data_IF_321803989755
#
_entry.id   IF_321803989755
#
_cell.length_a   1.000
_cell.length_b   1.000
_cell.length_c   1.000
_cell.angle_alpha   90.00
_cell.angle_beta   90.00
_cell.angle_gamma   90.00
#
_symmetry.space_group_name_H-M   'P 1'
#
loop_
_entity.id
_entity.type
_entity.pdbx_description
1 polymer ?
#
# COMPACT_ATOMS: atom_id res chain seq x y z
N UNK A 1 4.56 -29.48 9.91
CA UNK A 1 4.09 -29.85 10.76
C UNK A 1 2.73 -28.96 11.16
N UNK A 2 1.36 -30.14 11.79
CA UNK A 2 0.07 -29.05 12.06
C UNK A 2 0.31 -28.11 13.28
N UNK A 3 -0.71 -27.15 13.11
CA UNK A 3 -0.67 -26.06 13.72
C UNK A 3 -1.51 -26.53 15.46
N UNK A 4 -2.16 -27.41 15.53
CA UNK A 4 -3.28 -27.83 16.69
C UNK A 4 -2.15 -28.47 17.41
N UNK A 5 -2.67 -27.71 18.62
CA UNK A 5 -1.74 -28.42 20.44
C UNK A 5 -2.14 -29.60 20.20
N UNK A 6 -0.89 -30.48 20.25
CA UNK A 6 -1.07 -31.74 20.73
C UNK A 6 -1.24 -32.79 19.38
N UNK A 7 -1.12 -31.89 18.19
CA UNK A 7 -1.45 -32.95 16.95
C UNK A 7 -0.10 -33.09 16.39
N UNK A 8 0.94 -34.23 16.32
CA UNK A 8 2.12 -34.93 15.83
C UNK A 8 2.24 -34.38 14.58
N UNK A 9 1.26 -34.93 13.69
CA UNK A 9 1.12 -34.90 12.48
C UNK A 9 2.26 -33.95 11.71
N UNK A 10 2.65 -34.49 10.79
CA UNK A 10 3.67 -33.80 9.47
C UNK A 10 3.50 -34.23 8.71
N UNK A 11 3.70 -32.91 7.16
CA UNK A 11 3.91 -33.54 5.80
C UNK A 11 4.84 -32.88 5.41
N UNK A 12 5.51 -33.88 4.76
CA UNK A 12 6.88 -33.05 3.78
C UNK A 12 6.41 -33.31 2.16
N UNK A 13 6.50 -31.64 1.78
CA UNK A 13 6.53 -31.65 0.62
C UNK A 13 7.79 -31.26 -0.14
N UNK A 14 7.83 -30.99 -1.20
CA UNK A 14 9.29 -31.30 -2.35
C UNK A 14 9.09 -29.57 -2.22
N UNK A 15 9.72 -28.67 -3.19
CA UNK A 15 9.74 -27.59 -3.83
C UNK A 15 8.75 -27.12 -4.71
N UNK A 16 8.14 -27.71 -5.42
CA UNK A 16 6.78 -27.90 -5.90
C UNK A 16 5.66 -28.02 -5.50
N UNK A 17 5.19 -28.14 -4.30
CA UNK A 17 4.61 -28.02 -2.90
C UNK A 17 3.68 -29.63 -3.24
N UNK A 18 4.28 -30.67 -4.22
CA UNK A 18 4.03 -32.07 -4.37
C UNK A 18 4.20 -32.53 -2.87
N UNK A 19 3.36 -33.63 -3.03
CA UNK A 19 2.93 -34.39 -1.61
C UNK A 19 4.01 -35.35 -1.85
N UNK A 20 5.09 -35.79 -0.23
CA UNK A 20 6.54 -36.41 -0.32
C UNK A 20 5.96 -37.47 0.53
N UNK A 21 5.40 -37.08 1.83
CA UNK A 21 4.80 -38.20 2.98
C UNK A 21 4.23 -37.47 3.76
N UNK A 22 2.75 -38.16 4.56
CA UNK A 22 2.89 -38.11 5.84
C UNK A 22 2.90 -38.90 6.72
N UNK A 23 3.26 -38.29 8.03
CA UNK A 23 3.06 -39.11 9.25
C UNK A 23 1.55 -38.94 9.87
N UNK A 24 1.21 -40.36 10.48
CA UNK A 24 0.45 -40.55 11.29
C UNK A 24 -0.86 -39.68 10.23
N UNK A 25 -2.48 -40.04 11.20
CA UNK A 25 -3.22 -39.26 11.06
C UNK A 25 -3.93 -38.20 12.05
N UNK A 26 -4.43 -37.15 11.49
CA UNK A 26 -5.35 -36.03 12.63
C UNK A 26 -5.90 -36.95 13.49
N UNK A 27 -5.72 -36.20 15.03
CA UNK A 27 -6.31 -36.32 16.14
C UNK A 27 -7.57 -35.12 16.34
N UNK A 28 -7.89 -34.10 15.13
CA UNK A 28 -8.88 -33.30 15.39
C UNK A 28 -9.61 -33.38 13.54
N UNK A 29 -10.77 -32.63 14.00
CA UNK A 29 -11.40 -32.28 13.02
C UNK A 29 -10.33 -31.23 12.35
N UNK A 30 -11.04 -30.72 10.77
CA UNK A 30 -10.40 -29.36 9.92
C UNK A 30 -11.19 -28.36 10.73
N UNK A 31 -10.94 -27.33 11.30
CA UNK A 31 -11.06 -25.72 11.26
C UNK A 31 -11.46 -25.11 10.32
N UNK A 32 -12.73 -25.39 9.64
CA UNK A 32 -13.38 -24.72 8.02
C UNK A 32 -13.35 -22.99 8.33
N UNK A 33 -13.70 -22.30 9.23
CA UNK A 33 -13.72 -20.84 9.65
C UNK A 33 -11.91 -20.37 9.52
N UNK A 34 -10.82 -21.39 10.11
CA UNK A 34 -9.59 -20.68 10.24
C UNK A 34 -8.91 -21.15 8.88
N UNK A 35 -9.45 -22.26 7.99
CA UNK A 35 -9.15 -22.56 6.46
C UNK A 35 -9.71 -21.57 5.48
N UNK A 36 -10.86 -21.05 6.11
CA UNK A 36 -11.33 -20.18 4.94
C UNK A 36 -10.75 -18.57 5.14
N UNK A 37 -10.70 -18.32 6.41
CA UNK A 37 -9.74 -17.08 6.85
C UNK A 37 -8.60 -17.31 6.37
N UNK A 38 -7.76 -18.36 6.24
CA UNK A 38 -6.28 -18.19 5.68
C UNK A 38 -6.08 -18.13 3.78
N UNK A 39 -7.29 -18.60 3.46
CA UNK A 39 -7.56 -18.76 2.16
C UNK A 39 -7.36 -17.28 1.47
N UNK A 40 -8.50 -16.73 2.07
CA UNK A 40 -9.08 -15.07 1.93
C UNK A 40 -7.91 -14.47 2.01
N UNK A 41 -6.96 -14.40 3.44
CA UNK A 41 -5.68 -13.58 3.64
C UNK A 41 -4.75 -13.93 2.59
N UNK A 42 -4.26 -15.21 2.24
CA UNK A 42 -3.73 -15.51 1.16
C UNK A 42 -3.81 -14.53 -0.02
N UNK A 43 -4.90 -14.66 -0.69
CA UNK A 43 -5.76 -13.95 -2.02
C UNK A 43 -5.35 -12.79 -1.71
N UNK A 44 -5.86 -11.88 -0.68
CA UNK A 44 -5.90 -10.41 -0.30
C UNK A 44 -4.05 -9.89 0.00
N UNK A 45 -3.09 -11.37 0.46
CA UNK A 45 -1.87 -10.94 0.27
C UNK A 45 -1.00 -10.52 -1.10
N UNK A 46 -1.38 -11.77 -1.64
CA UNK A 46 -1.36 -11.83 -3.51
C UNK A 46 -1.57 -10.57 -4.02
N UNK A 47 -2.66 -10.21 -4.31
CA UNK A 47 -3.31 -8.96 -4.73
C UNK A 47 -2.24 -7.55 -4.09
N UNK A 48 -2.43 -7.86 -2.62
CA UNK A 48 -1.84 -6.09 -2.46
C UNK A 48 -0.01 -6.43 -2.81
N UNK A 49 0.72 -6.81 -3.51
CA UNK A 49 2.04 -7.39 -3.33
C UNK A 49 1.99 -7.10 -4.93
N UNK A 50 0.76 -7.32 -5.92
CA UNK A 50 1.15 -7.15 -7.16
C UNK A 50 0.20 -6.15 -7.63
N UNK A 51 -0.38 -5.44 -6.79
CA UNK A 51 -1.48 -4.54 -7.67
C UNK A 51 -0.78 -2.68 -6.84
N UNK A 52 -1.23 -1.63 -7.32
CA UNK A 52 -1.32 -0.47 -6.81
C UNK A 52 -2.12 0.01 -6.36
N UNK A 53 -3.08 -0.90 -5.92
CA UNK A 53 -4.62 -0.51 -5.85
C UNK A 53 -4.00 -0.20 -3.84
N UNK A 54 -5.20 0.98 -3.14
CA UNK A 54 -5.13 1.35 -1.88
C UNK A 54 -5.48 -0.44 -1.02
N UNK A 55 -5.03 -0.92 0.24
CA UNK A 55 -4.71 -2.00 1.03
C UNK A 55 -5.80 -1.77 1.32
N UNK A 56 -6.81 -0.81 2.08
CA UNK A 56 -8.12 -0.66 2.50
C UNK A 56 -9.16 -0.99 1.23
N UNK A 57 -8.69 -0.89 0.30
CA UNK A 57 -9.98 -1.06 -0.98
C UNK A 57 -9.60 -2.53 -1.21
N UNK A 58 -8.42 -3.07 -1.56
CA UNK A 58 -8.42 -4.26 -1.78
C UNK A 58 -9.12 -4.91 -0.54
N UNK A 59 -9.18 -5.11 0.81
CA UNK A 59 -9.66 -5.26 1.98
C UNK A 59 -10.74 -5.56 1.73
N UNK A 60 -11.70 -3.76 1.79
CA UNK A 60 -13.12 -3.94 1.15
C UNK A 60 -13.78 -4.96 0.08
N UNK A 61 -13.08 -4.91 -1.03
CA UNK A 61 -13.37 -5.52 -1.85
C UNK A 61 -13.91 -6.89 -2.16
N UNK A 62 -12.49 -7.36 -0.99
CA UNK A 62 -12.56 -9.01 -0.98
C UNK A 62 -13.03 -9.60 -0.15
N UNK A 63 -13.92 -8.77 1.09
CA UNK A 63 -14.69 -9.06 1.65
C UNK A 63 -15.86 -9.22 1.42
N UNK A 64 -16.47 -8.17 0.87
CA UNK A 64 -17.51 -8.00 -0.23
C UNK A 64 -18.00 -9.32 -1.06
N UNK A 65 -16.48 -9.98 -1.65
CA UNK A 65 -16.94 -11.15 -1.64
C UNK A 65 -17.36 -12.43 -1.28
N UNK A 66 -16.18 -12.73 -0.40
CA UNK A 66 -16.09 -13.60 0.50
C UNK A 66 -17.01 -14.20 1.05
N UNK A 67 -18.21 -14.22 1.05
CA UNK A 67 -19.40 -14.39 1.93
C UNK A 67 -19.17 -15.60 2.81
N UNK A 68 -18.15 -14.75 3.91
CA UNK A 68 -17.73 -15.63 5.07
C UNK A 68 -18.65 -16.05 6.23
N UNK A 69 -18.97 -17.01 6.71
CA UNK A 69 -18.88 -17.95 7.90
C UNK A 69 -18.75 -16.63 8.82
N UNK A 70 -20.18 -17.00 9.82
CA UNK A 70 -20.20 -15.60 11.43
C UNK A 70 -18.39 -15.84 12.05
N UNK A 71 -18.45 -17.13 12.08
CA UNK A 71 -17.20 -17.62 12.89
C UNK A 71 -15.67 -17.39 11.90
N UNK A 72 -15.65 -17.67 10.80
CA UNK A 72 -14.35 -16.91 9.78
C UNK A 72 -14.64 -14.86 10.03
N UNK A 73 -15.80 -14.69 9.99
CA UNK A 73 -15.88 -12.99 9.80
C UNK A 73 -15.41 -12.79 11.52
N UNK A 74 -15.53 -13.34 12.38
CA UNK A 74 -14.69 -13.29 13.67
C UNK A 74 -13.27 -12.88 13.64
N UNK A 75 -13.01 -14.58 13.47
CA UNK A 75 -11.47 -14.87 13.34
C UNK A 75 -10.59 -13.54 12.44
N UNK A 76 -11.30 -13.00 11.62
CA UNK A 76 -10.54 -12.26 10.47
C UNK A 76 -10.09 -10.99 11.03
N UNK A 77 -9.00 -10.72 10.67
CA UNK A 77 -8.38 -9.39 11.33
C UNK A 77 -9.15 -8.16 11.03
N UNK A 78 -8.99 -6.81 11.83
CA UNK A 78 -9.77 -5.77 10.86
C UNK A 78 -9.00 -5.05 10.10
N UNK A 79 -9.26 -4.45 9.01
CA UNK A 79 -8.75 -3.64 8.45
C UNK A 79 -7.54 -2.42 8.22
N UNK A 80 -7.47 -2.15 10.07
CA UNK A 80 -6.26 -1.32 10.77
C UNK A 80 -5.23 -2.34 10.55
N UNK A 81 -5.76 -3.64 11.75
CA UNK A 81 -4.30 -4.47 12.02
C UNK A 81 -4.08 -5.26 10.42
N UNK A 82 -4.72 -5.60 9.02
CA UNK A 82 -4.55 -5.75 7.75
C UNK A 82 -3.71 -4.74 7.37
N UNK A 83 -3.84 -3.55 7.37
CA UNK A 83 -3.13 -2.55 6.64
C UNK A 83 -1.78 -2.41 7.27
N UNK A 84 -1.70 -2.65 8.90
CA UNK A 84 -0.22 -2.28 9.22
C UNK A 84 0.15 -3.35 9.00
N UNK A 85 -0.11 -4.32 8.84
CA UNK A 85 0.81 -6.05 8.53
C UNK A 85 1.58 -5.84 7.58
N UNK A 86 0.72 -5.29 6.45
CA UNK A 86 0.76 -5.34 4.61
C UNK A 86 1.50 -3.79 4.78
N UNK A 87 1.63 -3.26 4.89
CA UNK A 87 1.87 -2.10 4.70
C UNK A 87 3.59 -1.89 4.82
N UNK A 88 4.30 -2.95 5.64
CA UNK A 88 5.78 -3.17 5.86
C UNK A 88 6.16 -4.10 4.81
N UNK A 89 5.08 -4.95 4.23
CA UNK A 89 5.38 -5.86 2.92
C UNK A 89 4.95 -5.59 1.66
N UNK A 90 4.53 -4.73 1.86
CA UNK A 90 4.60 -3.95 0.48
C UNK A 90 5.61 -2.72 0.28
N UNK A 91 6.21 -2.37 1.47
CA UNK A 91 7.55 -1.43 1.38
C UNK A 91 8.71 -2.38 0.58
N UNK A 92 8.94 -3.56 0.41
CA UNK A 92 9.91 -3.96 -0.07
C UNK A 92 9.85 -3.96 -1.86
N UNK A 93 8.54 -4.27 -2.00
CA UNK A 93 8.44 -4.07 -3.67
C UNK A 93 8.15 -2.66 -4.26
N UNK A 94 7.73 -1.41 -3.35
CA UNK A 94 7.70 -0.50 -3.83
C UNK A 94 8.65 0.60 -3.61
N UNK A 95 8.65 1.28 -5.03
CA UNK A 95 10.32 2.21 -4.89
C UNK A 95 9.72 3.21 -3.35
N UNK A 96 11.36 3.24 -3.30
CA UNK A 96 10.92 4.27 -1.97
C UNK A 96 10.93 5.75 -2.69
N UNK A 97 9.82 6.19 -2.48
CA UNK A 97 9.44 7.71 -2.51
C UNK A 97 10.56 8.23 -2.14
N UNK A 98 11.04 9.40 -3.34
CA UNK A 98 11.72 10.10 -2.80
C UNK A 98 12.09 11.28 -1.27
N UNK A 99 12.99 10.75 -0.45
CA UNK A 99 13.08 11.76 0.51
C UNK A 99 12.97 13.15 0.63
N UNK A 100 12.44 13.86 0.62
CA UNK A 100 11.63 15.13 0.12
C UNK A 100 13.29 16.04 -0.38
N UNK A 101 13.42 16.27 -1.75
CA UNK A 101 14.91 17.03 -2.05
C UNK A 101 14.45 18.28 -1.84
N UNK A 102 15.00 19.05 -1.04
CA UNK A 102 14.56 20.41 -1.02
C UNK A 102 15.63 20.60 -2.03
N UNK A 103 14.86 21.16 -2.88
CA UNK A 103 15.73 22.17 -4.28
C UNK A 103 14.75 23.83 -3.96
N UNK A 104 15.78 24.37 -4.06
CA UNK A 104 15.24 25.63 -4.37
C UNK A 104 14.99 26.10 -5.81
N UNK A 105 13.65 26.62 -5.87
CA UNK A 105 13.11 26.94 -7.42
C UNK A 105 14.25 28.23 -7.75
N UNK A 106 14.61 28.27 -8.69
CA UNK A 106 14.80 29.55 -8.89
C UNK A 106 13.73 30.23 -9.30
N UNK A 107 14.79 32.12 -8.63
CA UNK A 107 13.59 33.27 -9.01
C UNK A 107 13.00 33.63 -10.15
N UNK A 108 13.75 32.96 -11.20
CA UNK A 108 13.40 32.71 -12.54
C UNK A 108 12.25 32.11 -12.98
N UNK A 109 11.64 30.98 -12.28
CA UNK A 109 10.91 30.23 -12.08
C UNK A 109 9.53 30.64 -11.56
N UNK A 110 9.57 31.38 -10.54
CA UNK A 110 8.71 32.22 -9.84
C UNK A 110 7.90 33.40 -10.56
N UNK A 111 8.84 34.30 -11.45
CA UNK A 111 8.29 35.01 -12.23
C UNK A 111 7.56 34.65 -13.38
N UNK A 112 6.62 36.03 -13.51
CA UNK A 112 6.83 36.03 -15.62
C UNK A 112 7.75 37.19 -15.70
N UNK A 113 7.97 37.08 -17.22
CA UNK A 113 8.96 38.23 -18.07
C UNK A 113 8.69 39.55 -17.46
N UNK A 114 7.38 39.83 -16.87
CA UNK A 114 7.09 41.02 -16.42
C UNK A 114 7.30 41.36 -14.98
N UNK A 115 7.96 40.77 -14.21
CA UNK A 115 8.20 40.25 -13.17
C UNK A 115 6.97 39.84 -11.98
N UNK A 116 6.01 39.46 -12.66
CA UNK A 116 4.80 39.28 -11.84
C UNK A 116 4.68 37.70 -11.16
N UNK A 117 4.81 37.72 -9.97
CA UNK A 117 4.92 36.00 -9.63
C UNK A 117 3.83 35.12 -9.86
N UNK A 118 3.61 34.20 -10.06
CA UNK A 118 2.89 33.23 -10.42
C UNK A 118 2.76 31.70 -9.74
N UNK A 119 3.95 31.87 -9.09
CA UNK A 119 3.77 30.77 -8.18
C UNK A 119 3.93 31.38 -7.00
N UNK A 120 2.99 30.74 -5.77
CA UNK A 120 2.37 30.81 -4.74
C UNK A 120 3.45 29.75 -3.89
N UNK A 121 4.71 30.14 -3.29
CA UNK A 121 4.92 29.31 -2.05
C UNK A 121 4.45 29.14 -0.95
N UNK A 122 4.32 28.08 0.21
CA UNK A 122 3.87 27.85 1.39
C UNK A 122 4.55 26.90 2.18
N UNK A 123 5.69 27.70 3.03
CA UNK A 123 6.65 26.65 3.74
C UNK A 123 5.78 25.76 5.20
N UNK A 124 5.37 24.99 4.83
CA UNK A 124 4.84 24.30 6.50
C UNK A 124 5.56 23.52 6.84
N UNK A 125 5.63 23.72 7.92
CA UNK A 125 7.14 23.41 8.97
C UNK A 125 6.80 22.67 9.96
N UNK A 126 6.70 21.34 9.54
CA UNK A 126 5.75 20.76 10.76
C UNK A 126 7.83 19.95 11.41
N UNK A 127 7.34 19.60 12.67
CA UNK A 127 8.50 19.02 13.72
C UNK A 127 8.90 18.05 12.95
N UNK A 128 10.16 17.81 12.33
CA UNK A 128 11.32 17.06 11.20
C UNK A 128 10.81 17.11 10.03
N UNK A 129 9.85 17.57 9.42
CA UNK A 129 9.83 17.85 7.82
C UNK A 129 9.48 19.35 7.14
N UNK A 130 10.38 19.64 6.26
CA UNK A 130 9.88 20.74 5.80
C UNK A 130 9.06 20.72 4.81
N UNK A 131 8.28 21.31 4.52
CA UNK A 131 7.25 20.81 3.22
C UNK A 131 7.46 22.13 2.37
N UNK A 132 7.20 22.51 1.53
CA UNK A 132 7.09 23.40 0.33
C UNK A 132 5.76 22.71 -0.48
N UNK A 133 4.68 23.60 0.08
CA UNK A 133 3.55 23.80 -1.13
C UNK A 133 3.41 24.63 -2.17
N UNK A 134 3.74 24.22 -3.32
CA UNK A 134 4.03 25.45 -4.38
C UNK A 134 2.46 25.06 -5.35
N UNK A 135 2.11 26.10 -5.45
CA UNK A 135 0.30 25.83 -6.01
C UNK A 135 0.88 27.26 -7.09
N UNK A 136 -0.48 27.10 -8.09
CA UNK A 136 -0.97 28.36 -8.85
C UNK A 136 -2.73 28.46 -8.61
N UNK A 137 -3.09 29.47 -9.16
CA UNK A 137 -4.48 29.61 -9.14
C UNK A 137 -4.90 29.73 -10.65
N UNK A 138 -6.11 29.88 -11.02
CA UNK A 138 -6.53 30.03 -12.36
C UNK A 138 -6.02 30.75 -13.22
N UNK A 139 -5.99 32.24 -12.28
CA UNK A 139 -5.43 33.28 -12.65
C UNK A 139 -4.10 33.40 -12.76
N UNK A 140 -3.33 32.76 -11.71
CA UNK A 140 -1.68 32.81 -12.34
C UNK A 140 -1.49 31.87 -13.42
N UNK A 141 -2.12 30.81 -13.20
CA UNK A 141 -2.07 30.27 -14.93
C UNK A 141 -2.14 30.96 -15.76
N UNK A 142 -3.34 31.79 -15.77
CA UNK A 142 -3.51 32.38 -17.30
C UNK A 142 -2.63 33.72 -17.70
N UNK A 143 -2.42 34.07 -16.20
CA UNK A 143 -0.62 34.74 -16.84
C UNK A 143 0.99 34.33 -17.03
N UNK A 144 1.29 32.86 -16.74
CA UNK A 144 1.89 32.10 -17.30
C UNK A 144 1.30 32.00 -18.78
N UNK A 145 0.73 31.61 -19.30
CA UNK A 145 -0.16 31.65 -20.51
C UNK A 145 -0.14 32.40 -21.72
N UNK A 146 -0.42 33.91 -20.96
CA UNK A 146 -0.81 34.78 -21.69
C UNK A 146 0.68 35.79 -21.55
N UNK A 147 1.88 35.18 -20.95
CA UNK A 147 3.54 35.36 -20.98
C UNK A 147 3.87 34.67 -22.27
N UNK A 148 4.49 35.38 -23.25
CA UNK A 148 5.38 35.05 -24.65
C UNK A 148 6.65 34.22 -23.90
N UNK A 149 6.15 31.99 -23.94
CA UNK A 149 7.52 31.97 -23.08
C UNK A 149 8.41 31.51 -24.22
N UNK A 150 9.43 32.02 -24.06
CA UNK A 150 10.73 31.29 -24.60
C UNK A 150 11.74 30.75 -23.26
N UNK A 151 11.47 29.64 -23.20
CA UNK A 151 12.87 29.11 -22.22
C UNK A 151 13.79 28.36 -23.22
N UNK A 152 14.88 29.48 -23.60
CA UNK A 152 15.51 28.95 -24.50
C UNK A 152 17.25 29.10 -23.40
N UNK A 153 17.91 28.40 -22.30
CA UNK A 153 19.19 27.93 -22.63
C UNK A 153 19.22 26.85 -21.70
#
# INVERSE_FOLDING_TARGET
MCSESECGVYIHTNTTDELICINGDHNHSVNHDQLETKLLRDKMKERILSETTSITKIYDEEIAKANLSKGAAAILPTVIEYRSNMSNARRKNTPVIPSGVVFGIPEFYEQTLSCQRFLSMDLFMKRGQDRILVFSSDQQLQLLFDSEIIFMN
#
